data_IF_435164827938
#
_entry.id   IF_435164827938
#
_cell.length_a   1.000
_cell.length_b   1.000
_cell.length_c   1.000
_cell.angle_alpha   90.00
_cell.angle_beta   90.00
_cell.angle_gamma   90.00
#
_symmetry.space_group_name_H-M   'P 1'
#
loop_
_entity.id
_entity.type
_entity.pdbx_description
1 polymer ?
#
# COMPACT_ATOMS: atom_id res chain seq x y z
N UNK A 1 -14.33 -15.55 -2.67
CA UNK A 1 -14.33 -15.00 -4.13
C UNK A 1 -14.85 -15.77 -4.37
N UNK A 2 -15.67 -15.78 -5.73
CA UNK A 2 -16.46 -16.14 -6.87
C UNK A 2 -15.65 -17.13 -7.67
N UNK A 3 -15.65 -18.07 -7.62
CA UNK A 3 -15.02 -19.37 -8.53
C UNK A 3 -14.64 -18.67 -9.80
N UNK A 4 -15.41 -17.81 -10.67
CA UNK A 4 -15.32 -17.62 -12.03
C UNK A 4 -14.06 -16.31 -11.95
N UNK A 5 -14.21 -15.47 -10.74
CA UNK A 5 -13.29 -14.02 -10.37
C UNK A 5 -11.62 -15.17 -10.62
N UNK A 6 -11.66 -15.92 -9.91
CA UNK A 6 -10.07 -16.19 -9.68
C UNK A 6 -10.14 -17.18 -10.83
N UNK A 7 -10.86 -18.21 -11.64
CA UNK A 7 -10.35 -18.31 -12.95
C UNK A 7 -9.84 -17.74 -13.82
N UNK A 8 -10.45 -16.43 -13.80
CA UNK A 8 -9.96 -14.97 -15.04
C UNK A 8 -8.62 -14.63 -14.57
N UNK A 9 -8.65 -14.60 -13.19
CA UNK A 9 -7.20 -14.08 -13.00
C UNK A 9 -6.16 -14.92 -12.87
N UNK A 10 -6.25 -15.83 -12.74
CA UNK A 10 -5.59 -17.13 -12.97
C UNK A 10 -5.19 -17.19 -14.53
N UNK A 11 -6.39 -17.18 -15.46
CA UNK A 11 -6.30 -17.08 -17.00
C UNK A 11 -5.26 -16.34 -17.67
N UNK A 12 -5.31 -15.26 -16.56
CA UNK A 12 -4.40 -13.71 -16.50
C UNK A 12 -2.74 -13.48 -16.34
N UNK A 13 -2.53 -14.87 -15.90
CA UNK A 13 -1.26 -15.42 -14.91
C UNK A 13 -1.56 -14.92 -13.79
N UNK A 14 -2.15 -13.87 -12.84
CA UNK A 14 -2.58 -12.83 -11.85
C UNK A 14 -2.84 -13.60 -10.44
N UNK A 15 -1.91 -14.88 -10.26
CA UNK A 15 -2.16 -15.40 -9.17
C UNK A 15 -2.09 -14.61 -7.90
N UNK A 16 -3.43 -15.10 -7.13
CA UNK A 16 -3.42 -14.35 -5.43
C UNK A 16 -3.10 -15.24 -4.79
N UNK A 17 -2.36 -14.28 -3.62
CA UNK A 17 -1.78 -15.80 -2.04
C UNK A 17 -3.09 -16.12 -1.96
N UNK A 18 -3.00 -17.10 -1.12
CA UNK A 18 -4.10 -17.92 -0.13
C UNK A 18 -4.37 -17.43 1.17
N UNK A 19 -5.74 -17.21 1.71
CA UNK A 19 -5.35 -17.29 3.03
C UNK A 19 -4.48 -17.39 4.03
N UNK A 20 -4.48 -18.97 3.93
CA UNK A 20 -3.22 -19.33 4.67
C UNK A 20 -2.34 -18.58 4.41
N UNK A 21 -1.34 -18.15 3.56
CA UNK A 21 -0.31 -17.32 3.27
C UNK A 21 -0.60 -15.93 4.33
N UNK A 22 -1.35 -14.98 3.82
CA UNK A 22 -1.91 -14.03 4.63
C UNK A 22 -1.79 -14.18 5.84
N UNK A 23 -2.67 -15.35 6.66
CA UNK A 23 -2.47 -15.59 7.80
C UNK A 23 -1.26 -15.73 8.41
N UNK A 24 -0.37 -16.71 7.82
CA UNK A 24 0.76 -16.79 8.36
C UNK A 24 2.11 -15.52 8.28
N UNK A 25 1.84 -14.63 7.37
CA UNK A 25 2.37 -13.32 7.39
C UNK A 25 2.24 -12.35 8.25
N UNK A 26 0.54 -12.30 8.62
CA UNK A 26 -0.05 -11.73 9.78
C UNK A 26 0.66 -12.42 11.15
N UNK A 27 0.50 -13.44 11.73
CA UNK A 27 1.09 -13.97 12.68
C UNK A 27 2.53 -13.91 13.12
N UNK A 28 3.49 -13.70 11.55
CA UNK A 28 4.40 -13.49 11.93
C UNK A 28 5.33 -11.59 12.03
N UNK A 29 4.73 -10.75 11.83
CA UNK A 29 4.28 -9.58 12.27
C UNK A 29 4.01 -9.56 13.79
N UNK A 30 2.87 -9.76 13.90
CA UNK A 30 2.41 -9.65 15.45
C UNK A 30 3.10 -10.91 16.45
N UNK A 31 4.04 -11.60 15.73
CA UNK A 31 4.80 -12.64 17.27
C UNK A 31 5.67 -12.27 16.95
N UNK A 32 6.76 -11.43 15.89
CA UNK A 32 8.33 -11.74 15.70
C UNK A 32 8.73 -9.62 16.17
N UNK A 33 9.01 -9.41 17.00
CA UNK A 33 9.49 -7.97 17.47
C UNK A 33 10.43 -7.83 16.71
N UNK A 34 11.55 -8.63 16.80
CA UNK A 34 12.89 -8.14 15.17
C UNK A 34 12.34 -7.55 13.85
N UNK A 35 11.29 -7.64 13.86
CA UNK A 35 10.58 -7.08 12.11
C UNK A 35 9.62 -6.33 12.19
N UNK A 36 9.40 -5.55 13.87
CA UNK A 36 8.20 -4.11 13.89
C UNK A 36 8.93 -3.15 12.90
N UNK A 37 8.07 -2.44 12.56
CA UNK A 37 8.22 -1.88 11.36
C UNK A 37 8.23 -2.10 9.77
N UNK A 38 8.33 -3.34 9.80
CA UNK A 38 8.39 -3.91 7.96
C UNK A 38 7.26 -4.02 7.50
N UNK A 39 7.21 -4.09 6.41
CA UNK A 39 6.63 -4.18 5.90
C UNK A 39 6.59 -5.30 4.87
N UNK A 40 5.46 -6.41 5.08
CA UNK A 40 5.36 -7.48 4.12
C UNK A 40 4.62 -7.58 2.55
N UNK A 41 5.08 -7.69 1.47
CA UNK A 41 4.43 -8.36 0.52
C UNK A 41 3.77 -9.72 0.30
N UNK A 42 2.62 -10.05 0.65
CA UNK A 42 1.85 -11.45 0.41
C UNK A 42 1.55 -12.14 -1.09
N UNK A 43 2.19 -12.83 -1.34
CA UNK A 43 2.08 -12.99 -2.60
C UNK A 43 2.26 -14.70 -3.14
N UNK A 44 1.54 -15.31 -4.50
CA UNK A 44 1.93 -16.57 -4.15
C UNK A 44 2.39 -17.28 -4.37
N UNK A 45 2.51 -19.05 -3.56
CA UNK A 45 3.77 -19.21 -3.62
C UNK A 45 4.63 -19.58 -4.48
N UNK A 46 4.49 -19.45 -5.69
CA UNK A 46 5.03 -19.87 -7.10
C UNK A 46 6.08 -18.55 -7.22
N UNK A 47 5.81 -17.39 -6.55
CA UNK A 47 6.88 -15.93 -6.64
C UNK A 47 8.17 -16.51 -5.66
N UNK A 48 7.74 -16.54 -4.57
CA UNK A 48 8.20 -17.06 -2.65
C UNK A 48 7.72 -18.11 -2.05
N UNK A 49 8.56 -18.93 -1.96
CA UNK A 49 8.44 -20.23 -0.89
C UNK A 49 7.70 -20.28 -0.37
N UNK A 50 7.68 -19.06 0.79
CA UNK A 50 7.41 -18.84 2.01
C UNK A 50 5.70 -17.95 1.99
N UNK A 51 5.57 -17.51 0.29
CA UNK A 51 4.60 -16.71 0.02
C UNK A 51 4.28 -14.97 0.62
N UNK A 52 5.44 -15.30 1.29
CA UNK A 52 5.49 -13.53 1.69
C UNK A 52 6.77 -13.20 1.60
N UNK A 53 7.64 -12.02 1.39
CA UNK A 53 8.33 -11.44 1.56
C UNK A 53 8.74 -10.21 2.34
N UNK A 54 9.46 -9.63 2.50
CA UNK A 54 10.05 -7.93 3.41
C UNK A 54 10.37 -7.13 2.04
N UNK A 55 9.46 -6.12 1.95
CA UNK A 55 9.10 -5.33 0.97
C UNK A 55 10.75 -4.32 0.91
N UNK A 56 10.98 -4.02 2.37
CA UNK A 56 12.12 -2.87 2.65
C UNK A 56 11.80 -2.03 1.94
N UNK A 57 10.69 -1.37 2.26
CA UNK A 57 10.05 -0.02 1.22
C UNK A 57 9.40 0.93 2.63
N UNK A 58 9.70 0.10 3.71
CA UNK A 58 9.23 1.11 4.74
C UNK A 58 10.09 2.39 5.38
N UNK A 59 10.80 2.27 5.34
CA UNK A 59 12.03 3.07 5.71
C UNK A 59 12.43 3.89 4.59
N UNK A 60 12.17 5.44 4.93
CA UNK A 60 11.93 6.55 4.23
C UNK A 60 13.77 6.44 3.27
N UNK A 61 14.11 5.78 2.45
CA UNK A 61 15.20 6.22 1.65
C UNK A 61 15.40 7.33 0.96
N UNK A 62 16.41 7.95 1.05
CA UNK A 62 16.42 9.51 0.05
C UNK A 62 16.29 9.46 -1.45
N UNK A 63 16.44 8.20 -2.24
CA UNK A 63 15.84 7.46 -3.32
C UNK A 63 15.25 6.82 -3.44
N UNK A 64 14.21 6.77 -3.16
CA UNK A 64 12.74 5.90 -3.26
C UNK A 64 11.14 6.20 -4.28
N UNK A 65 10.72 4.89 -4.70
CA UNK A 65 10.08 5.79 -6.03
C UNK A 65 8.42 5.65 -4.87
N UNK A 66 8.46 5.31 -3.27
CA UNK A 66 7.72 5.71 -2.24
C UNK A 66 7.85 6.83 -1.93
N UNK A 67 8.80 7.71 -1.88
CA UNK A 67 8.57 9.28 -1.36
C UNK A 67 8.84 9.92 -2.74
N UNK A 68 9.28 9.74 -3.52
CA UNK A 68 8.24 10.79 -4.92
C UNK A 68 7.18 10.89 -4.92
N UNK A 69 6.26 9.44 -5.02
CA UNK A 69 4.89 9.42 -4.96
C UNK A 69 4.50 10.19 -3.52
N UNK A 70 4.76 10.11 -2.01
CA UNK A 70 4.40 10.79 -1.46
C UNK A 70 5.01 12.21 -1.04
N UNK A 71 5.60 12.57 -1.45
CA UNK A 71 5.75 14.36 -2.10
C UNK A 71 4.72 14.79 -3.19
N UNK A 72 4.54 14.22 -4.06
CA UNK A 72 3.31 14.53 -4.79
C UNK A 72 2.26 14.58 -3.95
N UNK A 73 1.80 13.38 -2.80
CA UNK A 73 0.61 13.61 -2.72
C UNK A 73 0.49 14.91 -1.55
N UNK A 74 1.51 14.88 -1.12
CA UNK A 74 1.71 16.29 0.11
C UNK A 74 1.56 17.18 -0.71
N UNK A 75 2.13 17.56 -2.19
CA UNK A 75 2.37 18.60 -2.87
C UNK A 75 0.67 19.30 -2.74
N UNK A 76 0.26 17.94 -3.38
CA UNK A 76 -1.27 17.95 -4.47
C UNK A 76 -2.44 18.55 -2.64
N UNK A 77 -2.34 18.34 -1.62
CA UNK A 77 -2.89 18.37 -0.42
C UNK A 77 -2.21 19.94 -0.08
N UNK A 78 -1.24 20.72 -0.13
CA UNK A 78 -1.39 21.70 -0.23
C UNK A 78 -1.40 22.76 -1.04
N UNK A 79 -1.50 22.31 -2.29
CA UNK A 79 -2.19 23.26 -3.13
C UNK A 79 -3.71 23.06 -3.24
N UNK A 80 -4.02 21.86 -2.91
CA UNK A 80 -5.71 21.67 -2.85
C UNK A 80 -6.31 22.61 -1.12
N UNK A 81 -5.60 22.35 -0.39
CA UNK A 81 -5.77 22.89 1.21
C UNK A 81 -5.98 24.17 0.69
N UNK A 82 -4.57 24.99 0.07
CA UNK A 82 -4.84 26.76 -0.20
C UNK A 82 -5.97 27.10 -1.03
N UNK A 83 -6.22 26.10 -2.35
CA UNK A 83 -7.65 26.28 -2.67
C UNK A 83 -8.70 26.57 -2.04
N UNK A 84 -8.94 25.54 -1.28
CA UNK A 84 -10.40 25.53 0.07
C UNK A 84 -10.12 26.68 0.59
N UNK A 85 -8.79 27.45 1.28
CA UNK A 85 -9.14 28.30 1.99
C UNK A 85 -9.32 29.71 1.19
N UNK A 86 -8.50 29.68 0.63
CA UNK A 86 -9.33 30.80 -0.24
C UNK A 86 -10.32 31.22 -0.79
N UNK A 87 -11.10 30.16 -1.14
CA UNK A 87 -12.41 30.60 -1.54
C UNK A 87 -13.53 30.71 -0.66
N UNK A 88 -13.49 30.05 0.95
CA UNK A 88 -14.22 30.18 2.09
C UNK A 88 -13.36 31.60 2.24
N UNK A 89 -12.45 31.90 2.09
CA UNK A 89 -12.16 33.76 2.57
C UNK A 89 -12.74 34.27 1.21
N UNK A 90 -13.46 34.05 0.25
CA UNK A 90 -13.83 35.10 0.00
C UNK A 90 -15.52 35.02 -0.46
N UNK A 91 -15.99 33.91 -0.20
CA UNK A 91 -17.45 33.62 0.56
C UNK A 91 -17.52 34.60 1.71
N UNK A 92 -17.10 34.89 2.53
CA UNK A 92 -17.29 35.65 3.76
C UNK A 92 -16.79 36.91 3.45
N UNK A 93 -16.58 37.71 2.68
CA UNK A 93 -16.17 38.73 2.15
C UNK A 93 -17.17 39.67 1.20
N UNK A 94 -18.03 38.43 1.15
CA UNK A 94 -19.69 38.67 0.00
C UNK A 94 -20.99 38.87 1.00
N UNK A 95 -20.70 38.59 2.01
CA UNK A 95 -21.81 38.44 3.27
C UNK A 95 -21.56 39.68 4.77
#
# INVERSE_FOLDING_TARGET
>A
MPASIQEHLDSEGIGLATVKVSCKAVLKIASDCSINGRALGVVPRKYVADGYFDLDLDDYYEVDMFKEMQEVVIETMEKLGHGYLTSVKQDKRQN
#
